data_IF_915244930228
#
_entry.id   IF_915244930228
#
_cell.length_a   1.000
_cell.length_b   1.000
_cell.length_c   1.000
_cell.angle_alpha   90.00
_cell.angle_beta   90.00
_cell.angle_gamma   90.00
#
_symmetry.space_group_name_H-M   'P 1'
#
loop_
_entity.id
_entity.type
_entity.pdbx_description
1 polymer ?
#
# COMPACT_ATOMS: atom_id res chain seq x y z
N UNK A 1 -69.12 19.58 9.14
CA UNK A 1 -68.61 18.53 8.43
C UNK A 1 -67.06 18.51 7.75
N UNK A 2 -66.61 17.61 8.65
CA UNK A 2 -65.19 17.24 8.23
C UNK A 2 -63.98 17.85 7.00
N UNK A 3 -63.43 18.57 7.73
CA UNK A 3 -61.69 18.02 8.14
C UNK A 3 -60.99 17.65 6.92
N UNK A 4 -60.00 18.22 6.48
CA UNK A 4 -59.24 18.24 5.51
C UNK A 4 -57.71 18.37 6.10
N UNK A 5 -56.70 17.72 6.90
CA UNK A 5 -55.80 16.54 6.15
C UNK A 5 -55.23 17.59 5.12
N UNK A 6 -53.77 17.00 4.80
CA UNK A 6 -52.41 17.08 5.54
C UNK A 6 -51.59 17.40 4.47
N UNK A 7 -50.75 17.54 4.16
CA UNK A 7 -49.13 17.78 3.72
C UNK A 7 -49.19 18.06 1.99
N UNK A 8 -48.69 19.12 1.41
CA UNK A 8 -47.64 18.81 0.39
C UNK A 8 -47.04 19.88 0.63
N UNK A 9 -45.66 20.29 0.52
CA UNK A 9 -44.50 21.17 -0.26
C UNK A 9 -44.38 22.54 0.79
N UNK A 10 -43.62 22.70 1.03
CA UNK A 10 -42.76 23.73 1.49
C UNK A 10 -41.49 23.63 0.79
N UNK A 11 -41.60 24.79 -0.88
CA UNK A 11 -40.38 25.09 -1.43
C UNK A 11 -40.65 26.94 -1.79
N UNK A 12 -39.57 27.57 -1.22
CA UNK A 12 -39.11 28.92 -1.00
C UNK A 12 -38.97 29.40 0.49
N UNK A 13 -37.98 29.47 0.75
CA UNK A 13 -37.55 31.00 1.70
C UNK A 13 -35.81 30.87 1.96
N UNK A 14 -35.48 31.49 0.55
CA UNK A 14 -34.13 32.49 0.78
C UNK A 14 -33.23 32.30 -0.02
N UNK A 15 -33.42 33.45 -0.48
CA UNK A 15 -32.51 34.05 -1.86
C UNK A 15 -32.54 35.63 -2.29
N UNK A 16 -31.30 35.98 -1.66
CA UNK A 16 -31.18 37.73 -1.50
C UNK A 16 -29.73 37.82 -0.99
N UNK A 17 -28.58 38.37 -1.06
CA UNK A 17 -28.65 38.98 -2.07
C UNK A 17 -27.11 39.54 -2.62
N UNK A 18 -26.46 39.18 -3.65
CA UNK A 18 -25.57 40.57 -4.60
C UNK A 18 -24.57 41.19 -3.58
N UNK A 19 -23.12 40.99 -3.82
CA UNK A 19 -22.25 42.07 -3.61
C UNK A 19 -22.29 43.68 -4.06
N UNK A 20 -21.34 44.31 -4.05
CA UNK A 20 -20.18 44.73 -3.75
C UNK A 20 -20.19 46.38 -2.71
N UNK A 21 -18.93 46.77 -1.82
CA UNK A 21 -18.21 47.58 -1.64
C UNK A 21 -17.10 47.51 -1.13
N UNK A 22 -15.40 48.06 -1.43
CA UNK A 22 -14.58 48.42 -0.71
C UNK A 22 -14.72 49.94 0.13
N UNK A 23 -13.93 50.10 1.21
CA UNK A 23 -12.27 50.08 1.00
C UNK A 23 -11.26 50.80 2.41
N UNK A 24 -10.19 50.43 2.37
CA UNK A 24 -9.31 51.26 3.11
C UNK A 24 -8.27 50.83 3.73
N UNK A 25 -7.10 50.40 3.90
CA UNK A 25 -6.18 51.45 3.39
C UNK A 25 -4.51 50.61 2.97
N UNK A 26 -3.92 51.44 2.17
CA UNK A 26 -2.68 51.41 1.34
C UNK A 26 -1.98 51.70 2.59
N UNK A 27 -0.66 50.53 2.69
CA UNK A 27 0.63 51.32 2.89
C UNK A 27 1.62 50.52 2.16
N UNK A 28 1.20 51.38 0.96
CA UNK A 28 3.43 51.29 0.36
C UNK A 28 4.63 51.63 1.22
N UNK A 29 5.64 51.71 1.38
CA UNK A 29 6.64 51.54 0.81
C UNK A 29 7.86 50.51 1.47
N UNK A 30 8.72 49.66 0.54
CA UNK A 30 9.80 48.86 1.09
C UNK A 30 10.16 47.55 0.21
N UNK A 31 10.68 47.68 -0.78
CA UNK A 31 11.49 46.71 -1.48
C UNK A 31 12.02 45.69 -0.41
N UNK A 32 12.25 44.21 -0.63
CA UNK A 32 12.25 43.55 -1.83
C UNK A 32 12.07 42.09 -1.62
N UNK A 33 12.10 41.96 -3.10
CA UNK A 33 10.86 40.63 -3.11
C UNK A 33 11.61 39.11 -2.59
N UNK A 34 10.39 38.44 -2.27
CA UNK A 34 10.37 36.67 -2.17
C UNK A 34 9.61 36.93 -3.46
N UNK A 35 9.70 36.06 -4.44
CA UNK A 35 8.37 34.83 -4.69
C UNK A 35 8.14 33.97 -4.01
N UNK A 36 6.75 33.88 -3.42
CA UNK A 36 5.97 33.39 -3.35
C UNK A 36 5.78 32.34 -4.33
N UNK A 37 6.28 31.04 -4.53
CA UNK A 37 5.81 29.97 -4.97
C UNK A 37 4.72 29.44 -4.23
N UNK A 38 3.46 29.57 -5.24
CA UNK A 38 2.37 29.12 -4.93
C UNK A 38 2.33 27.66 -4.73
N UNK A 39 2.63 26.78 -3.64
CA UNK A 39 2.57 25.42 -3.12
C UNK A 39 1.12 24.87 -3.71
N UNK A 40 0.58 24.72 -5.03
CA UNK A 40 -0.54 23.96 -5.15
C UNK A 40 -0.19 22.12 -4.71
N UNK A 41 -0.79 22.44 -3.38
CA UNK A 41 -1.05 21.19 -2.69
C UNK A 41 -1.32 20.07 -4.29
N UNK A 42 0.04 18.96 -4.40
CA UNK A 42 0.13 18.06 -5.89
C UNK A 42 -1.36 17.33 -5.07
N UNK A 43 -2.03 17.05 -5.60
CA UNK A 43 -3.19 15.93 -4.84
C UNK A 43 -2.10 14.18 -5.64
N UNK A 44 -2.02 13.76 -4.33
CA UNK A 44 -1.25 11.95 -4.66
C UNK A 44 -2.21 11.43 -4.57
N UNK A 45 -2.26 10.20 -5.62
CA UNK A 45 -3.04 9.04 -6.29
C UNK A 45 -2.09 8.01 -6.07
N UNK A 46 -2.73 6.62 -5.83
CA UNK A 46 -1.97 5.73 -5.66
C UNK A 46 -2.86 4.92 -6.74
N UNK A 47 -1.75 3.78 -7.30
CA UNK A 47 -2.04 2.78 -8.51
C UNK A 47 -1.30 1.54 -7.95
N UNK A 48 -2.44 0.40 -8.29
CA UNK A 48 -2.02 -0.91 -8.36
C UNK A 48 -2.60 -1.61 -8.92
N UNK A 49 -1.78 -2.74 -9.53
CA UNK A 49 -1.99 -3.83 -10.74
C UNK A 49 -1.33 -5.10 -10.05
N UNK A 50 -2.65 -6.13 -9.85
CA UNK A 50 -2.35 -7.39 -9.67
C UNK A 50 -2.77 -8.68 -10.71
N UNK A 51 -3.15 -9.98 -10.62
CA UNK A 51 -3.18 -10.72 -11.48
C UNK A 51 -4.15 -11.87 -10.47
N UNK A 52 -4.93 -12.52 -10.74
CA UNK A 52 -5.51 -13.81 -10.02
C UNK A 52 -4.32 -14.74 -9.39
N UNK A 53 -3.47 -14.71 -10.56
CA UNK A 53 -2.42 -16.17 -9.95
C UNK A 53 -1.17 -15.13 -11.03
N UNK A 54 -0.02 -16.06 -10.29
CA UNK A 54 1.35 -15.65 -10.53
C UNK A 54 2.26 -16.62 -11.97
N UNK A 55 1.41 -17.75 -11.54
CA UNK A 55 1.68 -18.99 -13.22
C UNK A 55 0.23 -19.12 -13.76
N UNK A 56 0.52 -19.03 -15.24
CA UNK A 56 -0.70 -19.26 -16.07
C UNK A 56 0.07 -20.81 -16.87
N UNK A 57 -1.01 -21.25 -17.43
CA UNK A 57 -0.52 -21.75 -19.09
C UNK A 57 -1.11 -21.35 -20.23
N UNK A 58 -0.17 -21.74 -21.20
CA UNK A 58 -0.38 -21.04 -22.83
C UNK A 58 -1.98 -21.66 -22.62
N UNK A 59 -3.22 -20.42 -23.19
CA UNK A 59 -4.14 -20.29 -23.33
C UNK A 59 -5.11 -20.02 -22.24
N UNK A 60 -4.22 -20.34 -20.62
CA UNK A 60 -5.59 -20.10 -19.43
C UNK A 60 -5.63 -18.40 -19.66
N UNK A 61 -6.77 -18.50 -18.99
CA UNK A 61 -7.84 -17.10 -18.83
C UNK A 61 -6.80 -16.60 -17.87
N UNK A 62 -6.25 -15.45 -17.82
CA UNK A 62 -5.80 -14.31 -16.77
C UNK A 62 -6.52 -13.32 -16.49
N UNK A 63 -6.90 -13.18 -15.26
CA UNK A 63 -7.61 -11.30 -14.56
C UNK A 63 -6.56 -11.11 -14.09
N UNK A 64 -6.84 -9.28 -14.61
CA UNK A 64 -5.83 -8.51 -14.24
C UNK A 64 -6.49 -7.40 -13.40
N UNK A 65 -6.22 -7.27 -12.10
CA UNK A 65 -7.23 -6.19 -11.14
C UNK A 65 -6.44 -5.30 -10.89
N UNK A 66 -6.87 -4.17 -11.15
CA UNK A 66 -6.22 -2.56 -10.84
C UNK A 66 -7.15 -1.56 -10.74
N UNK A 67 -6.57 -0.78 -9.66
CA UNK A 67 -6.94 0.49 -8.66
C UNK A 67 -5.90 1.60 -8.62
N UNK A 68 -7.05 2.96 -9.13
CA UNK A 68 -6.56 4.19 -8.21
C UNK A 68 -7.67 4.67 -7.68
N UNK A 69 -6.59 5.15 -6.42
CA UNK A 69 -6.90 5.69 -5.00
C UNK A 69 -6.60 6.96 -4.93
N UNK A 70 -7.38 7.70 -4.16
CA UNK A 70 -7.13 8.97 -3.57
C UNK A 70 -6.62 8.68 -2.51
N UNK A 71 -5.57 9.42 -1.88
CA UNK A 71 -5.37 9.37 -0.38
C UNK A 71 -6.25 10.39 0.39
N UNK A 72 -6.49 11.71 -0.08
CA UNK A 72 -7.59 12.22 0.36
C UNK A 72 -8.90 11.76 0.57
N UNK A 73 -9.29 10.64 -0.29
CA UNK A 73 -10.62 10.26 -0.08
C UNK A 73 -11.52 10.86 -1.23
N UNK A 74 -10.89 11.94 -2.03
CA UNK A 74 -11.68 12.58 -3.19
C UNK A 74 -11.47 11.89 -4.71
N UNK A 75 -12.87 12.10 -5.10
CA UNK A 75 -12.71 11.53 -6.56
C UNK A 75 -12.02 12.15 -7.33
N UNK A 76 -11.59 11.77 -8.11
CA UNK A 76 -10.86 11.79 -9.59
C UNK A 76 -10.73 11.25 -10.60
N UNK A 77 -10.69 11.33 -11.84
CA UNK A 77 -10.63 10.74 -12.81
C UNK A 77 -9.75 10.76 -13.98
N UNK A 78 -8.84 9.81 -14.21
CA UNK A 78 -7.84 9.76 -15.12
C UNK A 78 -7.67 8.75 -16.31
N UNK A 79 -7.07 9.17 -17.38
CA UNK A 79 -6.91 8.22 -18.90
C UNK A 79 -5.90 7.00 -17.97
N UNK A 80 -5.69 6.07 -18.51
CA UNK A 80 -5.07 4.97 -18.54
C UNK A 80 -4.31 3.93 -19.38
N UNK A 81 -3.36 3.30 -19.65
CA UNK A 81 -3.38 2.31 -20.29
C UNK A 81 -2.75 1.17 -19.53
N UNK A 82 -2.96 -0.08 -20.48
CA UNK A 82 -3.06 -1.36 -19.25
C UNK A 82 -2.11 -1.72 -20.42
N UNK A 83 -0.46 -2.21 -20.19
CA UNK A 83 0.31 -2.79 -20.94
C UNK A 83 0.93 -4.12 -20.76
N UNK A 84 1.30 -5.10 -21.31
CA UNK A 84 1.68 -6.49 -21.65
C UNK A 84 2.89 -6.20 -22.21
N UNK A 85 3.83 -6.27 -21.28
CA UNK A 85 5.44 -6.81 -22.17
C UNK A 85 5.77 -8.38 -21.83
N UNK A 86 6.03 -8.63 -23.04
CA UNK A 86 6.88 -9.64 -23.52
C UNK A 86 7.86 -10.22 -23.05
N UNK A 87 8.32 -11.43 -22.63
CA UNK A 87 10.03 -11.59 -22.70
C UNK A 87 10.92 -11.29 -22.85
N UNK A 88 10.88 -10.97 -24.63
CA UNK A 88 11.40 -10.20 -25.17
C UNK A 88 11.43 -8.81 -24.96
N UNK A 89 10.65 -8.19 -24.32
CA UNK A 89 10.42 -6.95 -24.38
C UNK A 89 9.07 -6.20 -25.08
N UNK A 90 8.42 -7.04 -25.82
CA UNK A 90 7.59 -6.30 -27.61
C UNK A 90 6.56 -5.98 -26.26
N UNK A 91 6.17 -4.67 -26.08
CA UNK A 91 5.15 -4.33 -25.69
C UNK A 91 3.68 -4.28 -26.22
N UNK A 92 2.40 -5.07 -26.13
CA UNK A 92 1.30 -4.91 -26.69
C UNK A 92 -0.19 -4.01 -25.51
N UNK A 93 -0.99 -3.39 -26.37
CA UNK A 93 -1.33 -2.61 -25.36
C UNK A 93 -2.96 -3.89 -24.79
N UNK A 94 -3.25 -4.18 -23.70
CA UNK A 94 -4.39 -4.93 -23.63
C UNK A 94 -5.68 -3.88 -23.39
N UNK A 95 -5.24 -2.52 -22.43
CA UNK A 95 -6.56 -1.84 -22.61
C UNK A 95 -5.83 -0.60 -23.46
N UNK A 96 -5.95 0.65 -23.77
CA UNK A 96 -5.81 1.55 -24.26
C UNK A 96 -6.33 2.93 -24.27
N UNK A 97 -6.20 4.31 -23.69
CA UNK A 97 -6.15 5.56 -23.46
C UNK A 97 -8.47 5.23 -22.52
N UNK A 98 -8.57 4.51 -21.30
CA UNK A 98 -9.55 4.35 -20.86
C UNK A 98 -9.46 5.46 -20.16
N UNK A 99 -10.38 5.73 -19.14
CA UNK A 99 -10.94 6.17 -18.44
C UNK A 99 -11.22 5.44 -16.90
N UNK A 100 -10.71 5.85 -16.03
CA UNK A 100 -10.61 5.00 -14.74
C UNK A 100 -10.66 6.34 -13.83
N UNK A 101 -11.42 5.95 -12.76
CA UNK A 101 -12.26 6.73 -11.60
C UNK A 101 -11.49 6.17 -9.62
N UNK A 102 -10.68 7.26 -9.09
CA UNK A 102 -10.40 6.75 -7.65
C UNK A 102 -11.45 5.91 -7.33
N UNK A 103 -10.77 5.16 -6.20
CA UNK A 103 -11.81 4.15 -5.65
C UNK A 103 -12.29 2.67 -6.27
N UNK A 104 -12.39 2.94 -7.23
CA UNK A 104 -13.12 1.90 -7.92
C UNK A 104 -12.39 1.05 -8.23
N UNK A 105 -12.52 -0.57 -8.44
CA UNK A 105 -11.72 -1.97 -8.45
C UNK A 105 -11.89 -1.91 -10.25
N UNK A 106 -11.01 -2.05 -10.60
CA UNK A 106 -11.62 -2.66 -12.40
C UNK A 106 -10.93 -3.62 -12.62
N UNK A 107 -11.65 -4.52 -13.54
CA UNK A 107 -10.95 -5.98 -13.90
C UNK A 107 -10.71 -6.37 -15.31
N UNK A 108 -9.91 -6.05 -15.77
CA UNK A 108 -9.87 -7.08 -17.36
C UNK A 108 -9.62 -8.43 -17.65
N UNK A 109 -10.15 -8.88 -17.89
CA UNK A 109 -10.15 -10.69 -18.33
C UNK A 109 -9.68 -10.68 -19.95
N UNK A 110 -8.43 -11.74 -20.12
CA UNK A 110 -8.36 -12.61 -21.06
C UNK A 110 -7.59 -13.76 -21.30
N UNK A 111 -7.00 -13.98 -22.33
CA UNK A 111 -6.45 -15.33 -22.61
C UNK A 111 -5.22 -14.77 -22.05
N UNK A 112 -4.10 -15.44 -21.59
CA UNK A 112 -2.72 -15.74 -21.99
C UNK A 112 -2.15 -16.44 -23.63
N UNK A 113 -1.37 -15.50 -24.02
CA UNK A 113 -1.28 -15.55 -25.88
C UNK A 113 -0.05 -16.84 -25.03
N UNK A 114 0.16 -17.45 -26.45
CA UNK A 114 1.38 -18.42 -26.22
C UNK A 114 2.50 -18.54 -26.30
N UNK A 115 3.41 -17.43 -26.10
CA UNK A 115 4.69 -16.91 -25.78
C UNK A 115 4.88 -17.46 -23.98
N UNK A 116 5.70 -18.35 -23.98
CA UNK A 116 6.37 -18.74 -22.71
C UNK A 116 7.31 -18.06 -22.15
N UNK A 117 7.26 -17.86 -20.56
CA UNK A 117 8.34 -16.97 -19.66
C UNK A 117 7.73 -15.94 -19.10
N UNK A 118 8.29 -15.33 -18.39
CA UNK A 118 8.09 -14.26 -17.22
C UNK A 118 7.54 -13.06 -18.42
N UNK A 119 5.77 -12.25 -17.75
CA UNK A 119 5.40 -11.64 -18.15
C UNK A 119 5.62 -9.52 -17.53
N UNK A 120 5.26 -8.89 -18.05
CA UNK A 120 4.98 -7.68 -16.90
C UNK A 120 4.08 -7.07 -17.19
N UNK A 121 3.05 -7.08 -16.45
CA UNK A 121 2.04 -5.82 -16.76
C UNK A 121 2.62 -4.48 -16.25
N UNK A 122 2.21 -3.52 -17.00
CA UNK A 122 2.23 -2.20 -16.79
C UNK A 122 1.10 -1.25 -16.75
N UNK A 123 0.81 -0.55 -15.58
CA UNK A 123 -0.12 0.41 -15.89
C UNK A 123 0.11 1.81 -15.93
N UNK A 124 -0.16 2.41 -17.14
CA UNK A 124 0.28 3.76 -17.44
C UNK A 124 -0.88 4.54 -16.86
N UNK A 125 -0.86 5.70 -16.07
CA UNK A 125 -1.39 6.57 -15.66
C UNK A 125 -1.22 7.64 -16.39
N UNK A 126 -1.91 8.85 -17.01
CA UNK A 126 -1.72 9.38 -17.87
C UNK A 126 -2.13 10.97 -16.89
N UNK A 127 -1.18 11.85 -16.36
CA UNK A 127 -1.48 12.87 -15.17
C UNK A 127 -0.45 13.84 -15.85
N UNK A 128 -0.55 15.04 -15.67
CA UNK A 128 -0.18 16.52 -15.95
C UNK A 128 0.00 17.04 -14.41
N UNK A 129 -1.56 16.98 -13.58
CA UNK A 129 -1.90 17.22 -12.42
C UNK A 129 -1.44 17.06 -11.11
N UNK A 130 -1.67 15.41 -11.19
CA UNK A 130 -1.40 14.44 -10.13
C UNK A 130 0.15 13.56 -10.26
N UNK A 131 0.46 13.08 -9.06
CA UNK A 131 2.00 12.66 -8.87
C UNK A 131 0.91 11.64 -8.41
N UNK A 132 1.19 10.17 -9.73
CA UNK A 132 0.90 9.20 -9.28
C UNK A 132 2.19 7.93 -8.63
N UNK A 133 1.74 7.53 -7.46
CA UNK A 133 2.60 6.27 -6.32
C UNK A 133 2.05 4.98 -6.32
N UNK A 134 2.34 3.95 -6.13
CA UNK A 134 2.29 2.93 -5.97
C UNK A 134 2.45 1.79 -6.76
N UNK A 135 1.71 0.60 -6.79
CA UNK A 135 2.53 -0.49 -7.66
C UNK A 135 1.82 -0.62 -8.53
N UNK A 136 2.52 -0.01 -9.64
CA UNK A 136 1.61 -0.21 -11.12
C UNK A 136 2.12 -1.00 -12.30
N UNK A 137 3.13 -2.02 -11.39
CA UNK A 137 4.20 -2.88 -12.38
C UNK A 137 3.58 -4.34 -11.48
N UNK A 138 3.20 -5.62 -12.71
CA UNK A 138 3.28 -6.40 -12.09
C UNK A 138 3.87 -7.82 -12.91
N UNK A 139 3.77 -9.04 -12.30
CA UNK A 139 4.66 -9.62 -13.24
C UNK A 139 4.23 -11.19 -12.98
N UNK A 140 4.09 -12.05 -14.07
CA UNK A 140 3.67 -13.19 -13.76
C UNK A 140 4.12 -14.00 -14.92
N UNK A 141 4.09 -15.49 -14.84
CA UNK A 141 4.60 -16.53 -15.85
C UNK A 141 4.09 -17.07 -16.62
N UNK A 142 4.45 -17.74 -17.34
CA UNK A 142 3.35 -18.51 -18.76
C UNK A 142 4.18 -19.09 -18.94
N UNK A 143 3.82 -20.62 -19.06
CA UNK A 143 4.26 -21.97 -19.01
C UNK A 143 3.67 -23.02 -19.99
N UNK A 144 4.35 -23.83 -20.58
CA UNK A 144 3.58 -25.06 -21.60
C UNK A 144 3.39 -26.17 -20.54
N UNK A 145 1.76 -25.77 -20.55
CA UNK A 145 1.25 -27.04 -19.30
C UNK A 145 1.27 -28.47 -20.16
N UNK A 146 1.66 -28.64 -20.88
CA UNK A 146 1.12 -29.97 -21.34
C UNK A 146 2.32 -30.74 -22.07
N UNK A 147 3.49 -30.82 -20.92
CA UNK A 147 4.34 -31.36 -20.64
C UNK A 147 4.43 -32.00 -19.24
N UNK A 148 3.50 -31.60 -18.33
CA UNK A 148 3.72 -32.05 -17.10
C UNK A 148 2.13 -31.48 -16.37
N UNK A 149 1.82 -33.35 -16.11
CA UNK A 149 0.74 -33.38 -14.74
C UNK A 149 1.20 -32.00 -13.90
N UNK A 150 0.26 -31.21 -13.90
CA UNK A 150 0.33 -29.84 -12.42
C UNK A 150 0.85 -30.60 -11.96
N UNK A 151 2.45 -30.45 -11.40
CA UNK A 151 2.61 -30.63 -9.97
C UNK A 151 1.57 -29.46 -9.56
N UNK A 152 0.55 -30.10 -8.91
CA UNK A 152 -0.53 -29.44 -7.35
C UNK A 152 1.19 -29.41 -6.80
N UNK A 153 1.62 -28.16 -6.62
CA UNK A 153 2.34 -27.68 -5.26
C UNK A 153 1.09 -27.74 -4.59
N UNK A 154 0.68 -29.03 -3.72
CA UNK A 154 0.21 -28.42 -2.59
C UNK A 154 0.48 -27.22 -1.72
N UNK A 155 -0.17 -26.23 -2.17
CA UNK A 155 0.10 -24.88 -1.04
C UNK A 155 0.34 -25.56 -0.36
N UNK A 156 1.84 -25.11 0.75
CA UNK A 156 2.18 -25.17 1.51
C UNK A 156 1.11 -24.70 3.04
N UNK A 157 0.69 -23.73 2.37
CA UNK A 157 -0.61 -22.99 3.46
C UNK A 157 -1.66 -23.51 2.75
N UNK A 158 -3.48 -23.71 3.27
CA UNK A 158 -4.17 -23.68 3.24
C UNK A 158 -5.11 -22.65 3.35
N UNK A 159 -4.69 -21.58 4.29
CA UNK A 159 -5.39 -20.31 4.94
C UNK A 159 -4.31 -19.55 4.82
N UNK A 160 -4.69 -18.08 5.13
CA UNK A 160 -4.17 -16.71 5.56
C UNK A 160 -3.73 -17.25 7.15
N UNK A 161 -4.58 -17.89 7.66
CA UNK A 161 -4.17 -17.86 8.73
C UNK A 161 -3.26 -19.09 9.03
N UNK A 162 -2.88 -20.22 8.61
CA UNK A 162 -1.63 -20.98 7.99
C UNK A 162 -0.59 -20.23 7.91
N UNK A 163 -0.45 -19.43 7.34
CA UNK A 163 0.84 -18.37 7.14
C UNK A 163 1.09 -17.53 8.34
N UNK A 164 0.07 -16.55 9.22
CA UNK A 164 -0.04 -16.45 9.97
C UNK A 164 0.74 -17.24 11.48
N UNK A 165 0.44 -18.41 11.66
CA UNK A 165 1.06 -19.32 12.15
C UNK A 165 2.17 -19.56 11.64
N UNK A 166 2.82 -19.92 10.48
CA UNK A 166 4.37 -19.91 10.66
C UNK A 166 5.14 -19.09 10.83
N UNK A 167 4.68 -17.66 10.61
CA UNK A 167 5.16 -16.44 11.27
C UNK A 167 5.25 -16.38 12.61
N UNK A 168 4.33 -16.55 13.41
CA UNK A 168 4.42 -16.71 14.82
C UNK A 168 5.33 -17.80 15.41
N UNK A 169 5.25 -19.15 14.65
CA UNK A 169 6.34 -20.13 15.14
C UNK A 169 7.73 -20.18 14.43
N UNK A 170 8.07 -18.99 13.70
CA UNK A 170 9.31 -18.23 13.04
C UNK A 170 10.40 -18.10 13.73
N UNK A 171 9.97 -17.36 15.16
CA UNK A 171 10.37 -17.40 16.35
C UNK A 171 10.15 -17.48 17.46
N UNK A 172 10.71 -17.77 19.00
CA UNK A 172 10.16 -17.82 19.98
C UNK A 172 9.77 -16.00 20.85
N UNK A 173 10.41 -15.62 20.14
CA UNK A 173 10.77 -13.88 20.54
C UNK A 173 9.58 -13.13 20.39
N UNK A 174 8.78 -13.76 19.21
CA UNK A 174 7.93 -12.79 18.40
C UNK A 174 6.71 -12.46 19.45
N UNK A 175 6.64 -11.09 19.95
CA UNK A 175 5.04 -10.64 19.90
C UNK A 175 4.25 -10.37 19.03
N UNK A 176 3.38 -10.95 18.64
CA UNK A 176 2.55 -10.71 17.48
C UNK A 176 1.17 -9.83 17.80
N UNK A 177 0.80 -9.04 17.16
CA UNK A 177 -0.47 -8.46 17.45
C UNK A 177 -1.30 -8.89 15.81
N UNK A 178 -2.17 -9.14 16.17
CA UNK A 178 -3.23 -9.39 14.45
C UNK A 178 -3.68 -8.42 14.20
N UNK A 179 -3.50 -7.95 12.59
CA UNK A 179 -4.01 -6.69 12.54
C UNK A 179 -5.98 -6.50 12.79
N UNK A 180 -6.75 -6.90 12.88
CA UNK A 180 -7.80 -7.36 13.55
C UNK A 180 -7.99 -6.89 15.18
N UNK A 181 -7.29 -6.53 15.58
CA UNK A 181 -6.85 -6.76 17.21
C UNK A 181 -6.36 -4.92 17.05
N UNK A 182 -5.45 -4.41 16.31
CA UNK A 182 -4.83 -3.71 16.44
C UNK A 182 -5.55 -1.97 16.84
N UNK A 183 -6.72 -2.25 16.37
CA UNK A 183 -8.14 -0.97 16.46
C UNK A 183 -8.10 -0.58 17.99
N UNK A 184 -8.02 -1.91 18.80
CA UNK A 184 -8.49 -2.26 20.02
C UNK A 184 -7.54 -2.19 21.22
N UNK A 185 -6.43 -1.60 20.59
CA UNK A 185 -4.98 -1.60 21.60
C UNK A 185 -4.56 -0.05 21.65
N UNK A 186 -4.49 0.30 22.83
CA UNK A 186 -3.43 1.27 23.08
C UNK A 186 -2.16 1.02 21.90
N UNK A 187 -1.49 2.81 21.33
CA UNK A 187 -0.11 2.58 20.80
C UNK A 187 0.79 2.41 22.23
N UNK A 188 0.49 2.97 23.54
CA UNK A 188 1.47 2.91 24.36
C UNK A 188 0.98 1.46 25.07
N UNK A 189 0.40 0.39 24.71
CA UNK A 189 0.50 -1.28 25.47
C UNK A 189 1.57 -1.94 24.11
N UNK A 190 1.48 -1.49 23.17
CA UNK A 190 1.96 -2.32 21.34
C UNK A 190 3.73 -0.96 21.89
N UNK A 191 4.19 0.08 22.52
CA UNK A 191 5.44 0.41 22.41
C UNK A 191 5.78 -0.18 24.02
N UNK A 192 5.06 -0.64 25.22
CA UNK A 192 5.91 -1.02 26.31
C UNK A 192 6.36 -2.62 25.79
N UNK A 193 5.64 -3.71 25.19
CA UNK A 193 6.07 -4.41 24.33
C UNK A 193 7.85 -4.47 24.18
N UNK A 194 8.07 -3.34 23.35
CA UNK A 194 9.53 -2.69 22.96
C UNK A 194 10.15 -2.50 24.21
N UNK A 195 9.52 -1.93 25.45
CA UNK A 195 10.20 -1.17 26.68
C UNK A 195 11.00 -2.44 27.41
N UNK A 196 12.10 -3.27 27.22
CA UNK A 196 12.89 -3.93 28.20
C UNK A 196 13.32 -3.54 29.11
N UNK A 197 13.45 -2.61 30.04
CA UNK A 197 13.34 -1.75 31.58
C UNK A 197 15.03 -1.05 31.14
N UNK A 198 15.68 -0.93 29.97
CA UNK A 198 16.75 -0.07 28.90
C UNK A 198 16.62 0.60 28.51
N UNK A 199 17.35 2.22 28.19
CA UNK A 199 16.42 2.79 26.80
C UNK A 199 17.06 2.51 25.26
N UNK A 200 15.46 2.44 24.60
CA UNK A 200 15.83 1.82 23.47
C UNK A 200 15.69 3.18 22.83
N UNK A 201 16.65 3.12 21.72
CA UNK A 201 17.25 4.36 20.74
C UNK A 201 15.45 5.11 20.22
N UNK A 202 15.74 6.39 20.23
CA UNK A 202 14.66 7.02 19.39
C UNK A 202 14.12 6.90 18.03
N UNK A 203 14.89 5.86 17.48
CA UNK A 203 14.79 5.59 16.34
C UNK A 203 13.48 4.17 16.12
N UNK A 204 14.36 3.27 17.44
CA UNK A 204 12.77 2.35 17.50
C UNK A 204 11.70 2.53 17.64
N UNK A 205 11.57 4.23 18.52
CA UNK A 205 9.95 4.44 18.67
C UNK A 205 9.38 4.71 18.05
N UNK A 206 10.44 5.77 16.92
CA UNK A 206 9.51 6.06 15.38
C UNK A 206 9.43 5.29 14.63
N UNK A 207 9.90 4.41 14.29
CA UNK A 207 9.76 3.18 13.54
C UNK A 207 8.68 2.28 14.29
N UNK A 208 8.62 2.36 14.96
CA UNK A 208 7.15 1.60 15.87
C UNK A 208 5.87 2.05 15.69
N UNK A 209 5.80 3.71 15.90
CA UNK A 209 4.87 4.36 15.67
C UNK A 209 3.96 3.92 14.55
N UNK A 210 5.00 4.41 13.21
CA UNK A 210 5.02 4.34 12.46
C UNK A 210 3.86 2.90 11.47
N UNK A 211 4.93 2.16 11.99
CA UNK A 211 3.99 1.15 11.68
C UNK A 211 2.67 0.49 12.50
N UNK A 212 2.61 1.20 13.69
CA UNK A 212 1.18 1.30 13.87
C UNK A 212 0.54 2.03 13.80
N UNK A 213 0.07 3.00 13.19
CA UNK A 213 -0.41 4.05 12.72
C UNK A 213 -1.18 3.33 11.78
N UNK A 214 0.13 2.61 10.75
CA UNK A 214 -0.20 1.94 9.32
C UNK A 214 -1.14 0.54 9.69
N UNK A 215 -1.06 0.11 10.55
CA UNK A 215 -1.53 -0.95 11.15
C UNK A 215 -3.12 -0.69 11.47
N UNK A 216 -3.26 0.28 12.64
CA UNK A 216 -4.79 1.36 12.33
C UNK A 216 -5.27 1.56 11.52
N UNK A 217 -4.89 2.15 10.63
CA UNK A 217 -4.91 2.62 8.91
C UNK A 217 -5.55 1.31 8.57
N UNK A 218 -4.92 0.22 8.24
CA UNK A 218 -5.35 -1.15 8.08
C UNK A 218 -6.42 -1.69 8.08
N UNK A 219 -6.58 -1.81 9.48
CA UNK A 219 -7.73 -2.55 10.19
C UNK A 219 -9.12 -1.20 10.02
N UNK A 220 -8.65 -0.27 10.32
CA UNK A 220 -9.91 0.88 10.30
C UNK A 220 -10.97 0.44 8.66
N UNK A 221 -9.66 0.12 7.42
CA UNK A 221 -9.84 -0.40 6.44
C UNK A 221 -10.95 -1.33 6.19
N UNK A 222 -11.17 -2.05 6.94
CA UNK A 222 -11.24 -3.59 7.35
C UNK A 222 -10.12 -4.47 6.14
N UNK A 223 -8.86 -4.46 6.51
CA UNK A 223 -7.86 -5.22 6.06
C UNK A 223 -7.51 -6.04 7.57
N UNK A 224 -7.15 -7.19 7.41
CA UNK A 224 -7.42 -7.99 8.83
C UNK A 224 -6.22 -9.00 8.97
N UNK A 225 -5.88 -9.47 7.31
CA UNK A 225 -4.97 -10.44 6.82
C UNK A 225 -3.77 -10.02 7.44
N UNK A 226 -3.22 -9.97 8.35
CA UNK A 226 -1.68 -9.68 8.86
C UNK A 226 -1.45 -9.06 10.21
N UNK A 227 0.10 -8.71 10.43
CA UNK A 227 0.68 -8.96 11.63
C UNK A 227 1.27 -7.97 12.00
N UNK A 228 1.35 -7.27 12.99
CA UNK A 228 2.45 -6.42 13.72
C UNK A 228 3.09 -6.93 14.22
N UNK A 229 3.97 -7.20 15.10
CA UNK A 229 5.27 -7.87 15.61
C UNK A 229 6.53 -6.66 16.48
N UNK A 230 6.68 -7.22 17.05
CA UNK A 230 7.82 -6.86 17.92
C UNK A 230 8.55 -8.23 18.80
N UNK A 231 10.02 -7.75 18.41
CA UNK A 231 11.30 -8.96 19.10
C UNK A 231 12.41 -7.82 19.59
N UNK A 232 12.47 -8.54 21.14
CA UNK A 232 13.40 -8.12 21.73
C UNK A 232 14.68 -8.76 21.85
N UNK A 233 15.84 -8.79 21.29
CA UNK A 233 16.73 -10.56 20.88
C UNK A 233 18.19 -9.89 21.44
N UNK A 234 19.09 -9.45 22.49
CA UNK A 234 20.17 -9.25 22.92
C UNK A 234 20.05 -7.75 23.14
N UNK A 235 19.11 -6.94 23.52
CA UNK A 235 18.88 -5.78 23.17
C UNK A 235 18.84 -4.80 22.12
N UNK A 236 18.59 -5.80 20.97
CA UNK A 236 18.66 -5.09 19.66
C UNK A 236 16.95 -5.53 19.15
N UNK A 237 16.07 -4.51 19.18
CA UNK A 237 14.90 -4.40 19.17
C UNK A 237 14.68 -4.99 16.95
N UNK A 238 13.63 -5.63 16.73
CA UNK A 238 13.35 -6.14 15.47
C UNK A 238 11.56 -5.90 15.55
N UNK A 239 11.09 -5.14 14.63
CA UNK A 239 9.88 -4.80 14.68
C UNK A 239 9.57 -4.96 12.91
N UNK A 240 8.36 -5.29 12.78
CA UNK A 240 7.32 -5.19 11.70
C UNK A 240 5.91 -5.32 11.20
N UNK A 241 5.67 -4.80 10.25
CA UNK A 241 4.34 -5.43 10.00
C UNK A 241 4.26 -6.00 8.40
N UNK A 242 3.12 -7.33 8.72
CA UNK A 242 3.19 -7.98 7.68
C UNK A 242 1.86 -7.96 7.05
N UNK A 243 1.63 -8.04 5.85
CA UNK A 243 -0.15 -7.94 5.07
C UNK A 243 -0.08 -9.09 4.34
N UNK A 244 -1.05 -9.93 4.20
CA UNK A 244 -1.08 -11.01 3.67
C UNK A 244 -2.35 -11.30 2.82
N UNK A 245 -2.15 -10.85 1.26
CA UNK A 245 -3.52 -10.94 0.53
C UNK A 245 -3.78 -12.84 0.10
N UNK A 246 -4.80 -13.12 -0.11
CA UNK A 246 -5.06 -14.26 -0.54
C UNK A 246 -5.68 -14.50 -1.80
N UNK A 247 -4.73 -14.48 -2.62
CA UNK A 247 -5.60 -14.24 -4.15
C UNK A 247 -6.98 -15.09 -4.76
N UNK A 248 -7.22 -16.24 -3.71
CA UNK A 248 -8.57 -17.08 -3.67
C UNK A 248 -10.02 -15.62 -3.23
N UNK A 249 -9.52 -15.07 -1.99
CA UNK A 249 -10.58 -14.14 -1.08
C UNK A 249 -10.21 -12.77 -1.28
N UNK A 250 -9.86 -12.44 -2.48
CA UNK A 250 -9.24 -10.68 -2.72
C UNK A 250 -11.08 -9.90 -3.13
N UNK A 251 -11.25 -9.26 -2.32
CA UNK A 251 -11.95 -8.50 -2.37
C UNK A 251 -11.63 -6.95 -2.73
N UNK A 252 -10.44 -6.83 -1.71
CA UNK A 252 -9.76 -5.35 -2.28
C UNK A 252 -8.30 -5.24 -1.56
N UNK A 253 -7.64 -5.94 -2.26
CA UNK A 253 -6.01 -6.03 -1.98
C UNK A 253 -5.00 -4.61 -1.65
N UNK A 254 -5.67 -3.62 -2.08
CA UNK A 254 -4.89 -2.37 -2.25
C UNK A 254 -5.15 -1.57 -1.08
N UNK A 255 -6.35 -1.45 -0.28
CA UNK A 255 -6.61 -0.93 0.77
C UNK A 255 -5.29 -0.63 1.52
N UNK A 256 -3.95 -1.51 1.79
CA UNK A 256 -2.55 -1.34 2.19
C UNK A 256 -2.17 -0.30 1.85
N UNK A 257 -2.05 0.57 -0.01
CA UNK A 257 -1.63 1.11 -0.35
C UNK A 257 -1.72 2.69 -0.26
N UNK A 258 -2.99 2.98 0.42
CA UNK A 258 -3.60 4.24 0.73
C UNK A 258 -2.85 4.39 2.13
N UNK A 259 -3.28 3.30 3.07
CA UNK A 259 -2.65 3.66 4.28
C UNK A 259 -0.95 3.80 3.98
N UNK A 260 -0.33 3.42 3.04
CA UNK A 260 0.78 3.27 3.05
C UNK A 260 0.82 4.85 2.19
N UNK A 261 0.52 5.24 1.44
CA UNK A 261 0.43 6.68 0.64
C UNK A 261 0.40 7.57 1.90
N UNK A 262 -1.09 7.38 2.76
CA UNK A 262 -0.96 8.51 3.59
C UNK A 262 0.01 8.53 4.78
N UNK A 263 0.93 7.41 4.98
CA UNK A 263 2.09 8.03 5.98
C UNK A 263 3.21 7.49 5.08
N UNK A 264 3.60 7.30 4.02
CA UNK A 264 5.00 7.63 3.20
C UNK A 264 4.88 8.70 3.09
N UNK A 265 3.66 9.59 2.32
CA UNK A 265 3.56 11.09 2.44
C UNK A 265 4.05 12.16 3.37
N UNK A 266 3.49 11.77 4.23
CA UNK A 266 3.46 12.57 5.84
C UNK A 266 4.72 12.76 5.92
N UNK A 267 5.90 11.57 6.11
CA UNK A 267 7.42 11.60 6.30
C UNK A 267 7.76 11.45 5.22
N UNK A 268 8.53 12.89 4.64
CA UNK A 268 9.32 12.93 3.17
C UNK A 268 10.56 12.20 2.83
N UNK A 269 10.15 11.23 1.65
CA UNK A 269 11.82 10.37 1.45
C UNK A 269 12.78 11.91 1.29
N UNK A 270 13.76 11.56 1.66
CA UNK A 270 14.88 13.08 0.99
C UNK A 270 15.09 12.80 0.03
N UNK A 271 14.93 13.76 -1.35
CA UNK A 271 15.60 14.40 -1.95
C UNK A 271 17.19 14.45 -1.90
N UNK A 272 18.18 14.13 -2.43
CA UNK A 272 19.04 13.33 -2.07
C UNK A 272 20.32 14.21 -1.51
N UNK A 273 19.74 15.82 -1.62
CA UNK A 273 20.66 16.98 -1.28
C UNK A 273 20.52 17.39 0.32
N UNK A 274 19.62 16.77 0.97
CA UNK A 274 19.30 17.51 2.13
C UNK A 274 19.26 16.12 3.47
N UNK A 275 20.37 15.55 2.97
CA UNK A 275 21.06 14.39 4.05
C UNK A 275 21.47 14.88 5.29
N UNK A 276 22.40 15.99 5.20
CA UNK A 276 23.56 15.90 5.95
C UNK A 276 23.27 16.25 7.33
N UNK A 277 22.03 16.64 7.99
CA UNK A 277 21.94 17.66 9.49
C UNK A 277 20.50 16.53 10.23
N UNK A 278 19.59 15.71 8.95
CA UNK A 278 18.54 14.77 9.83
C UNK A 278 18.81 13.27 9.88
N UNK A 279 18.02 12.97 11.55
CA UNK A 279 18.30 11.02 11.71
C UNK A 279 17.53 11.00 10.74
N UNK A 280 18.35 9.79 9.51
CA UNK A 280 17.60 9.13 8.97
C UNK A 280 17.73 7.84 9.14
N UNK A 281 16.32 6.94 9.55
CA UNK A 281 16.14 5.53 9.96
C UNK A 281 15.23 4.81 8.56
N UNK A 282 16.42 3.42 8.94
CA UNK A 282 15.77 2.83 7.29
C UNK A 282 14.70 1.39 7.54
N UNK A 283 13.65 1.55 6.89
CA UNK A 283 12.94 0.41 6.56
C UNK A 283 13.04 -0.35 5.48
N UNK A 284 13.22 -1.58 6.02
CA UNK A 284 13.25 -2.93 4.33
C UNK A 284 11.61 -3.29 4.19
N UNK A 285 11.57 -2.91 2.54
CA UNK A 285 10.37 -3.29 2.30
C UNK A 285 10.01 -4.49 1.17
N UNK A 286 9.40 -5.81 1.60
CA UNK A 286 10.30 -6.47 0.69
C UNK A 286 8.24 -6.98 -0.02
N UNK A 287 8.36 -7.35 -0.81
CA UNK A 287 6.89 -8.26 -1.08
C UNK A 287 7.39 -9.58 -2.27
N UNK A 288 6.21 -10.40 -1.70
CA UNK A 288 6.50 -11.57 -2.41
C UNK A 288 5.39 -12.39 -2.73
N UNK A 289 5.52 -13.40 -3.77
CA UNK A 289 4.28 -14.36 -3.61
C UNK A 289 4.76 -15.86 -3.20
N UNK A 290 3.69 -16.35 -2.43
CA UNK A 290 3.97 -17.74 -1.41
C UNK A 290 2.95 -18.80 -2.33
N UNK A 291 3.62 -19.85 -2.62
CA UNK A 291 2.74 -20.67 -3.20
C UNK A 291 1.95 -20.01 -4.61
N UNK A 292 2.09 -19.30 -5.26
CA UNK A 292 1.73 -18.74 -6.34
C UNK A 292 0.21 -18.45 -5.61
N UNK A 293 0.07 -17.62 -4.72
CA UNK A 293 -1.73 -17.77 -3.82
C UNK A 293 -1.09 -16.76 -3.51
N UNK A 294 -0.53 -16.37 -2.32
CA UNK A 294 -0.49 -15.48 -1.26
C UNK A 294 0.25 -14.25 -1.24
N UNK A 295 0.08 -13.24 -1.83
CA UNK A 295 1.04 -11.40 -2.10
C UNK A 295 1.29 -11.38 -0.58
N UNK A 296 2.33 -11.43 -0.12
CA UNK A 296 3.07 -10.71 0.98
C UNK A 296 3.49 -9.70 0.40
N UNK A 297 3.25 -8.44 2.01
CA UNK A 297 3.82 -7.37 1.52
C UNK A 297 4.69 -7.30 3.36
N UNK A 298 5.65 -6.92 3.27
CA UNK A 298 6.65 -7.09 4.60
C UNK A 298 7.56 -5.57 4.73
N UNK A 299 6.91 -4.78 5.82
CA UNK A 299 7.68 -3.33 6.34
C UNK A 299 8.66 -4.19 7.47
N UNK A 300 10.03 -3.98 7.77
CA UNK A 300 10.79 -3.96 8.68
C UNK A 300 11.34 -3.07 9.19
N UNK A 301 12.09 -3.46 10.37
CA UNK A 301 13.24 -2.75 11.09
C UNK A 301 13.85 -3.52 11.64
N UNK A 302 15.16 -3.78 11.88
CA UNK A 302 15.54 -5.11 12.39
C UNK A 302 17.25 -3.74 12.89
N UNK A 303 17.78 -4.39 14.39
CA UNK A 303 18.91 -3.89 14.35
C UNK A 303 19.88 -5.71 14.20
N UNK A 304 21.18 -4.64 14.01
CA UNK A 304 21.86 -6.21 13.16
C UNK A 304 22.14 -7.66 13.76
N UNK A 305 21.77 -7.39 15.25
CA UNK A 305 21.74 -8.51 16.01
C UNK A 305 20.48 -9.31 16.21
N UNK A 306 19.63 -8.83 15.82
CA UNK A 306 18.21 -9.27 15.66
C UNK A 306 17.83 -10.15 14.53
N UNK A 307 17.77 -11.56 14.50
CA UNK A 307 18.05 -12.47 13.15
C UNK A 307 16.56 -12.47 12.73
N UNK A 308 15.29 -12.07 13.41
CA UNK A 308 13.64 -12.19 13.59
C UNK A 308 13.28 -12.08 11.93
N UNK A 309 13.88 -11.10 11.47
CA UNK A 309 13.89 -10.70 10.03
C UNK A 309 14.20 -11.89 9.30
N UNK A 310 15.14 -12.37 9.32
CA UNK A 310 15.31 -13.58 8.47
C UNK A 310 14.97 -14.93 8.73
N UNK A 311 14.63 -15.09 9.83
CA UNK A 311 13.83 -16.21 10.18
C UNK A 311 12.49 -16.30 9.56
N UNK A 312 11.25 -15.12 9.49
CA UNK A 312 10.56 -14.92 9.32
C UNK A 312 10.77 -15.11 7.69
N UNK A 313 11.36 -14.53 6.93
CA UNK A 313 11.57 -14.78 5.52
C UNK A 313 12.15 -16.33 5.30
N UNK A 314 12.70 -16.77 6.24
CA UNK A 314 13.22 -18.55 5.99
C UNK A 314 12.03 -19.40 6.14
N UNK A 315 11.24 -18.67 6.29
CA UNK A 315 10.02 -19.82 7.48
C UNK A 315 9.15 -19.79 6.00
N UNK A 316 8.98 -18.66 5.50
CA UNK A 316 8.43 -18.16 4.47
C UNK A 316 8.66 -18.85 3.15
N UNK A 317 10.06 -19.27 3.01
CA UNK A 317 10.55 -19.52 1.76
C UNK A 317 11.55 -18.56 0.69
N UNK A 318 11.65 -17.66 1.70
CA UNK A 318 12.51 -16.61 1.24
C UNK A 318 12.04 -15.91 0.22
N UNK A 319 12.84 -14.49 0.50
CA UNK A 319 12.59 -13.11 -0.33
C UNK A 319 13.29 -13.28 -1.63
N UNK A 320 12.94 -13.61 -2.85
CA UNK A 320 13.80 -13.65 -3.96
C UNK A 320 14.08 -12.72 -4.63
N UNK A 321 13.65 -11.48 -4.55
CA UNK A 321 14.23 -9.80 -5.24
C UNK A 321 13.85 -8.38 -4.31
N UNK A 322 12.99 -8.61 -3.05
CA UNK A 322 12.14 -7.45 -3.21
C UNK A 322 12.62 -6.72 -2.17
N UNK A 323 13.46 -6.53 -1.30
CA UNK A 323 13.40 -5.81 -0.39
C UNK A 323 13.91 -4.43 -0.59
N UNK A 324 13.75 -3.38 -0.94
CA UNK A 324 13.44 -1.74 -0.70
C UNK A 324 13.96 -1.08 0.27
N UNK A 325 14.68 -0.19 0.63
CA UNK A 325 14.83 0.95 2.00
C UNK A 325 14.00 1.59 1.50
N UNK A 326 13.53 2.18 2.58
CA UNK A 326 12.46 3.51 3.10
C UNK A 326 13.10 3.85 3.73
N UNK A 327 13.11 5.42 3.87
CA UNK A 327 13.73 6.23 4.80
C UNK A 327 12.81 7.26 5.70
N UNK A 328 13.20 6.80 6.50
CA UNK A 328 12.02 7.80 7.59
C UNK A 328 13.28 8.76 8.27
N UNK A 329 12.57 10.18 8.11
CA UNK A 329 13.01 11.29 8.57
C UNK A 329 12.35 12.00 9.91
N UNK A 330 13.24 12.00 10.61
CA UNK A 330 13.08 13.09 11.97
C UNK A 330 13.14 14.39 11.65
N UNK A 331 12.33 15.13 11.71
CA UNK A 331 12.46 16.50 11.18
C UNK A 331 12.45 17.16 12.64
#
# INVERSE_FOLDING_TARGET
MKSKNLFISLVLIFLISAMPFSVVKTNDFGSTGSVEAAQSPIAWLVAGISTDKSIYCVDDSIKVYYKLSSINGKAYSLYYDLVEYLPDGTGHYLVYNEKMYTNAVYTFTTNVGNYTGTRRLELIIRSTEYLIEGNWKCSYTVSNCNTKKIMSSSSKYDSVEDVIKTIEQSDSSLNITKLSYVKYLHVGDFLRGIHTGEPISDAVIIVAHFLWEMAECLSDRGLFDGVLYVSVKNKSPSIGLIIISDKKEVSNPWNYLICAGEYFLNYPLPQSSIIDQRKVYTLEKCQWTIDNRFDVFYLSYSEKQNNVKNNILDSLGGCNYCCNKIYIIEE
#
